data_IF_755029761487
#
_entry.id   IF_755029761487
#
_cell.length_a   1.000
_cell.length_b   1.000
_cell.length_c   1.000
_cell.angle_alpha   90.00
_cell.angle_beta   90.00
_cell.angle_gamma   90.00
#
_symmetry.space_group_name_H-M   'P 1'
#
loop_
_entity.id
_entity.type
_entity.pdbx_description
1 polymer ?
#
# COMPACT_ATOMS: atom_id res chain seq x y z
N UNK A 1 -9.87 7.26 -10.18
CA UNK A 1 -9.13 6.68 -11.59
C UNK A 1 -10.30 5.75 -11.83
N UNK A 2 -10.90 5.81 -13.22
CA UNK A 2 -12.11 5.04 -13.72
C UNK A 2 -13.22 4.85 -15.31
N UNK A 3 -13.24 6.53 -15.25
CA UNK A 3 -14.44 6.33 -16.61
C UNK A 3 -13.11 6.62 -17.83
N UNK A 4 -12.04 7.23 -17.90
CA UNK A 4 -11.14 7.16 -18.71
C UNK A 4 -10.71 5.96 -19.75
N UNK A 5 -10.41 5.18 -18.45
CA UNK A 5 -10.01 3.69 -19.06
C UNK A 5 -10.79 3.07 -19.63
N UNK A 6 -11.99 2.85 -19.38
CA UNK A 6 -13.20 1.80 -19.98
C UNK A 6 -13.70 2.48 -21.66
N UNK A 7 -13.58 3.79 -21.77
CA UNK A 7 -13.55 4.79 -22.78
C UNK A 7 -12.36 4.11 -23.61
N UNK A 8 -11.26 4.37 -23.48
CA UNK A 8 -10.04 4.05 -24.16
C UNK A 8 -10.29 2.44 -24.46
N UNK A 9 -10.78 1.51 -23.34
CA UNK A 9 -10.57 0.17 -23.58
C UNK A 9 -11.68 0.20 -24.80
N UNK A 10 -12.96 0.78 -24.55
CA UNK A 10 -14.04 0.44 -25.74
C UNK A 10 -13.69 1.01 -27.12
N UNK A 11 -12.86 2.24 -26.98
CA UNK A 11 -12.59 2.39 -28.43
C UNK A 11 -11.67 1.75 -29.07
N UNK A 12 -10.57 1.17 -29.03
CA UNK A 12 -9.52 0.39 -29.33
C UNK A 12 -9.35 -0.65 -28.94
N UNK A 13 -10.01 -1.70 -28.24
CA UNK A 13 -10.38 -2.87 -27.71
C UNK A 13 -11.33 -3.83 -28.21
N UNK A 14 -12.74 -2.90 -28.39
CA UNK A 14 -13.88 -3.71 -28.43
C UNK A 14 -14.26 -4.81 -29.21
N UNK A 15 -13.51 -4.95 -30.34
CA UNK A 15 -13.70 -6.13 -31.04
C UNK A 15 -12.60 -6.88 -31.00
N UNK A 16 -11.47 -6.73 -30.07
CA UNK A 16 -10.77 -7.60 -29.42
C UNK A 16 -10.50 -8.81 -28.90
N UNK A 17 -10.35 -10.16 -29.08
CA UNK A 17 -10.87 -11.17 -28.26
C UNK A 17 -10.73 -11.07 -26.80
N UNK A 18 -9.61 -10.81 -26.09
CA UNK A 18 -9.40 -10.19 -25.12
C UNK A 18 -10.09 -8.78 -24.53
N UNK A 19 -11.31 -8.05 -25.03
CA UNK A 19 -11.64 -7.27 -24.57
C UNK A 19 -11.92 -7.18 -23.33
N UNK A 20 -13.12 -8.59 -23.10
CA UNK A 20 -13.54 -8.77 -21.45
C UNK A 20 -12.48 -8.90 -21.00
N UNK A 21 -11.82 -10.02 -21.06
CA UNK A 21 -10.35 -10.42 -20.28
C UNK A 21 -10.02 -8.66 -19.57
N UNK A 22 -9.31 -7.79 -20.72
CA UNK A 22 -9.05 -6.24 -20.05
C UNK A 22 -10.32 -5.85 -18.77
N UNK A 23 -11.35 -5.82 -19.44
CA UNK A 23 -12.18 -4.90 -18.68
C UNK A 23 -12.48 -5.71 -17.36
N UNK A 24 -12.35 -6.88 -17.20
CA UNK A 24 -12.62 -7.56 -15.47
C UNK A 24 -11.41 -7.53 -14.95
N UNK A 25 -10.28 -7.46 -15.88
CA UNK A 25 -8.70 -7.20 -14.95
C UNK A 25 -9.08 -6.09 -14.37
N UNK A 26 -9.50 -4.68 -14.85
CA UNK A 26 -9.20 -3.35 -14.65
C UNK A 26 -10.13 -3.12 -13.72
N UNK A 27 -11.39 -4.02 -13.45
CA UNK A 27 -12.41 -3.81 -12.80
C UNK A 27 -12.06 -4.50 -11.04
N UNK A 28 -11.17 -5.62 -11.15
CA UNK A 28 -10.84 -6.22 -10.25
C UNK A 28 -9.70 -5.51 -9.82
N UNK A 29 -8.75 -5.00 -10.43
CA UNK A 29 -7.64 -4.18 -9.79
C UNK A 29 -7.87 -2.94 -8.74
N UNK A 30 -9.23 -2.56 -9.51
CA UNK A 30 -9.69 -1.50 -8.67
C UNK A 30 -9.76 -1.56 -7.63
N UNK A 31 -11.08 -2.55 -7.38
CA UNK A 31 -11.68 -3.43 -6.17
C UNK A 31 -11.02 -4.04 -5.06
N UNK A 32 -9.72 -4.65 -5.50
CA UNK A 32 -8.37 -4.73 -4.73
C UNK A 32 -7.68 -3.56 -4.15
N UNK A 33 -7.63 -3.12 -4.84
CA UNK A 33 -6.62 -1.34 -4.30
C UNK A 33 -7.98 -0.88 -3.54
N UNK A 34 -8.85 -0.73 -3.88
CA UNK A 34 -10.15 0.10 -3.22
C UNK A 34 -10.19 -0.91 -1.56
N UNK A 35 -9.96 -1.77 -1.59
CA UNK A 35 -9.93 -3.22 -0.15
C UNK A 35 -8.38 -2.68 0.50
N UNK A 36 -7.58 -2.40 -0.17
CA UNK A 36 -6.26 -2.34 0.48
C UNK A 36 -6.18 -0.95 1.12
N UNK A 37 -6.85 0.01 0.34
CA UNK A 37 -6.74 1.41 0.53
C UNK A 37 -7.71 1.63 1.85
N UNK A 38 -8.55 0.92 2.14
CA UNK A 38 -9.88 0.48 3.36
C UNK A 38 -9.01 0.40 4.37
N UNK A 39 -8.26 -1.05 4.38
CA UNK A 39 -7.51 -1.82 5.46
C UNK A 39 -6.63 -1.22 5.88
N UNK A 40 -5.67 -0.09 5.03
CA UNK A 40 -4.71 0.85 5.59
C UNK A 40 -5.25 2.05 6.65
N UNK A 41 -6.69 2.73 6.17
CA UNK A 41 -7.30 3.74 6.76
C UNK A 41 -7.96 3.29 8.32
N UNK A 42 -8.17 1.96 7.90
CA UNK A 42 -8.60 1.42 9.25
C UNK A 42 -7.86 1.05 10.66
N UNK A 43 -6.50 0.63 9.68
CA UNK A 43 -5.52 0.25 10.77
C UNK A 43 -4.85 1.57 10.85
N UNK A 44 -4.27 2.09 10.92
CA UNK A 44 -4.16 3.64 11.47
C UNK A 44 -5.01 4.81 11.25
N UNK A 45 -5.96 4.46 12.06
CA UNK A 45 -6.31 5.93 11.74
C UNK A 45 -6.44 7.21 12.03
N UNK A 46 -5.92 7.86 11.06
CA UNK A 46 -5.01 9.44 10.97
C UNK A 46 -5.82 10.00 12.02
N UNK A 47 -5.49 10.91 12.90
CA UNK A 47 -6.09 11.41 14.09
C UNK A 47 -6.93 12.86 13.95
N UNK A 48 -7.44 12.71 12.59
CA UNK A 48 -8.51 13.69 12.36
C UNK A 48 -9.93 13.12 11.97
N UNK A 49 -10.38 12.02 12.73
CA UNK A 49 -11.39 11.96 13.09
C UNK A 49 -11.84 12.34 14.04
N UNK A 50 -12.64 13.90 13.59
CA UNK A 50 -12.91 14.76 14.45
C UNK A 50 -12.61 15.22 15.69
N UNK A 51 -12.35 16.98 15.66
CA UNK A 51 -11.75 17.15 16.89
C UNK A 51 -12.43 17.35 17.99
N UNK A 52 -13.08 16.86 18.52
CA UNK A 52 -14.29 16.81 19.23
C UNK A 52 -14.11 15.45 20.26
N UNK A 53 -14.41 14.09 19.09
CA UNK A 53 -14.62 13.32 19.93
C UNK A 53 -13.44 12.06 19.80
N UNK A 54 -12.50 11.94 19.19
CA UNK A 54 -11.83 10.94 19.03
C UNK A 54 -10.17 11.40 20.34
N UNK A 55 -10.26 10.54 21.27
CA UNK A 55 -9.26 10.77 22.21
C UNK A 55 -8.19 10.79 21.34
N UNK A 56 -7.27 12.07 21.27
CA UNK A 56 -5.93 12.28 20.54
C UNK A 56 -4.65 11.49 21.33
N UNK A 57 -4.46 10.22 20.84
CA UNK A 57 -3.58 9.11 20.82
C UNK A 57 -3.65 8.10 21.10
N UNK A 58 -4.73 7.61 21.18
CA UNK A 58 -4.59 5.79 20.97
C UNK A 58 -4.54 4.67 20.16
N UNK A 59 -3.32 5.23 19.45
CA UNK A 59 -3.10 3.98 18.52
C UNK A 59 -3.12 2.62 18.76
N UNK A 60 -3.59 1.92 18.69
CA UNK A 60 -2.82 0.50 19.31
C UNK A 60 -2.14 -0.03 18.49
N UNK A 61 -0.67 0.12 18.61
CA UNK A 61 0.25 -0.37 17.45
C UNK A 61 0.09 -2.07 18.03
N UNK A 62 -0.56 -2.36 18.96
CA UNK A 62 -1.15 -3.95 19.02
C UNK A 62 -1.46 -4.59 17.42
N UNK A 63 -2.07 -4.01 16.83
CA UNK A 63 -2.66 -4.16 15.41
C UNK A 63 -1.40 -4.44 14.64
N UNK A 64 -0.78 -3.47 14.70
CA UNK A 64 1.02 -3.38 13.68
C UNK A 64 1.22 -4.77 13.66
N UNK A 65 0.99 -5.88 12.98
CA UNK A 65 2.29 -6.75 12.53
C UNK A 65 2.42 -7.14 11.35
N UNK A 66 3.10 -7.81 10.87
CA UNK A 66 4.04 -8.08 9.57
C UNK A 66 2.50 -8.78 8.85
N UNK A 67 2.29 -10.11 9.24
CA UNK A 67 0.97 -10.05 8.39
C UNK A 67 -0.09 -9.51 8.11
N UNK A 68 -0.40 -8.28 8.73
CA UNK A 68 -1.04 -7.46 8.71
C UNK A 68 -0.92 -6.30 7.53
N UNK A 69 0.66 -5.93 7.51
CA UNK A 69 1.17 -4.87 6.82
C UNK A 69 1.10 -5.54 5.11
N UNK A 70 1.85 -7.18 5.22
CA UNK A 70 1.65 -7.76 3.67
C UNK A 70 0.20 -7.99 3.40
N UNK A 71 -0.68 -8.21 4.38
CA UNK A 71 -1.83 -8.28 3.67
C UNK A 71 -2.40 -6.60 3.20
N UNK A 72 -2.30 -5.86 3.80
CA UNK A 72 -2.61 -4.27 3.16
C UNK A 72 -1.85 -4.08 1.84
N UNK A 73 -0.64 -4.10 1.86
CA UNK A 73 -0.05 -3.69 0.56
C UNK A 73 -0.32 -4.53 -0.29
N UNK A 74 -0.06 -5.49 -0.68
CA UNK A 74 -0.36 -6.74 -1.47
C UNK A 74 -1.85 -6.18 -2.09
N UNK A 75 -2.56 -5.73 -1.50
CA UNK A 75 -3.87 -5.07 -1.89
C UNK A 75 -3.97 -3.87 -2.69
N UNK A 76 -3.18 -2.54 -1.66
CA UNK A 76 -3.38 -1.38 -2.04
C UNK A 76 -2.32 -1.01 -3.02
N UNK A 77 -0.84 -2.00 -3.21
CA UNK A 77 0.25 -1.43 -3.98
C UNK A 77 0.40 -2.71 -5.23
N UNK A 78 0.42 -3.52 -4.51
CA UNK A 78 1.30 -5.06 -5.68
C UNK A 78 0.40 -5.42 -6.76
N UNK A 79 -0.59 -5.62 -6.57
CA UNK A 79 -1.81 -6.02 -7.82
C UNK A 79 -1.87 -4.58 -8.77
N UNK A 80 -2.31 -3.21 -8.46
CA UNK A 80 -2.07 -2.08 -9.60
C UNK A 80 -0.83 -1.95 -10.55
N UNK A 81 0.19 -1.44 -9.06
CA UNK A 81 1.53 -1.46 -9.80
C UNK A 81 2.32 -2.40 -10.18
N UNK A 82 2.23 -4.20 -10.05
CA UNK A 82 3.24 -4.86 -10.65
C UNK A 82 2.30 -5.54 -11.44
N UNK A 83 0.94 -6.29 -10.97
CA UNK A 83 0.32 -7.52 -11.53
C UNK A 83 -0.59 -6.75 -13.25
N UNK A 84 -0.87 -5.60 -12.90
CA UNK A 84 -2.01 -4.91 -13.70
C UNK A 84 -1.12 -4.11 -14.98
N UNK A 85 0.19 -3.57 -14.82
CA UNK A 85 0.74 -3.76 -15.77
C UNK A 85 1.17 -4.46 -16.80
N UNK A 86 1.27 -6.20 -16.33
CA UNK A 86 1.82 -7.47 -17.08
C UNK A 86 0.44 -7.69 -17.52
N UNK A 87 -0.05 -8.53 -17.29
CA UNK A 87 -1.95 -9.22 -16.96
C UNK A 87 -1.98 -8.75 -18.54
N UNK A 88 -2.23 -7.56 -18.71
CA UNK A 88 -2.94 -7.48 -20.02
C UNK A 88 -2.59 -7.50 -21.78
N UNK A 89 -0.84 -7.27 -21.25
CA UNK A 89 -0.25 -8.09 -22.83
C UNK A 89 -0.40 -9.22 -22.66
N UNK A 90 0.05 -10.08 -21.32
CA UNK A 90 -0.34 -11.50 -21.62
C UNK A 90 -1.78 -11.63 -22.45
N UNK A 91 -2.81 -11.37 -21.77
CA UNK A 91 -4.01 -11.22 -22.27
C UNK A 91 -3.69 -10.69 -24.24
N UNK A 92 -3.52 -9.55 -24.34
CA UNK A 92 -3.24 -9.28 -25.59
C UNK A 92 -2.15 -10.20 -26.39
N UNK A 93 -1.46 -10.68 -26.31
CA UNK A 93 -0.57 -11.76 -27.23
C UNK A 93 -0.83 -13.89 -27.07
N UNK A 94 -2.14 -13.62 -26.19
CA UNK A 94 -2.80 -14.86 -26.24
C UNK A 94 -2.24 -15.94 -25.31
N UNK A 95 -1.66 -15.25 -24.20
CA UNK A 95 -1.56 -16.07 -22.82
C UNK A 95 -2.62 -15.74 -21.87
N UNK A 96 -3.79 -16.69 -22.35
CA UNK A 96 -5.18 -16.64 -21.01
C UNK A 96 -5.05 -17.41 -20.27
N UNK A 97 -4.02 -18.90 -20.17
CA UNK A 97 -4.50 -19.71 -19.37
C UNK A 97 -3.86 -19.43 -17.88
N UNK A 98 -4.85 -19.89 -16.70
CA UNK A 98 -4.98 -19.12 -15.59
C UNK A 98 -3.80 -19.73 -14.81
N UNK A 99 -3.15 -20.76 -15.93
CA UNK A 99 -1.94 -21.10 -14.28
C UNK A 99 -0.66 -20.03 -15.15
N UNK A 100 -0.34 -19.64 -16.08
CA UNK A 100 0.48 -18.55 -16.42
C UNK A 100 0.73 -17.58 -15.57
N UNK A 101 -1.12 -16.97 -15.55
CA UNK A 101 -1.49 -15.76 -14.79
C UNK A 101 -1.16 -15.71 -13.54
N UNK A 102 -1.00 -17.13 -13.09
CA UNK A 102 -0.86 -17.55 -11.87
C UNK A 102 0.53 -17.11 -11.04
N UNK A 103 1.47 -18.03 -12.28
CA UNK A 103 2.78 -18.17 -11.81
C UNK A 103 3.62 -16.29 -11.76
N UNK A 104 2.93 -16.04 -12.60
CA UNK A 104 3.51 -14.30 -13.05
C UNK A 104 3.01 -13.50 -12.08
N UNK A 105 1.66 -13.74 -11.74
CA UNK A 105 1.10 -12.90 -10.31
C UNK A 105 1.84 -13.51 -9.34
N UNK A 106 2.32 -15.06 -8.89
CA UNK A 106 3.15 -14.83 -7.58
C UNK A 106 3.97 -14.15 -7.57
N UNK A 107 5.22 -14.07 -8.47
CA UNK A 107 6.23 -13.18 -9.20
C UNK A 107 5.94 -11.72 -8.54
N UNK A 108 5.14 -11.21 -9.47
CA UNK A 108 4.72 -9.90 -9.60
C UNK A 108 4.38 -9.23 -7.96
N UNK A 109 3.14 -10.05 -7.13
CA UNK A 109 2.85 -9.68 -5.90
C UNK A 109 4.29 -9.80 -4.81
N UNK A 110 4.91 -10.76 -5.08
CA UNK A 110 6.14 -10.35 -3.85
C UNK A 110 7.18 -9.20 -4.74
N UNK A 111 7.56 -8.63 -6.06
CA UNK A 111 8.00 -7.53 -6.09
C UNK A 111 7.29 -6.55 -5.55
N UNK A 112 5.94 -6.23 -5.68
CA UNK A 112 5.06 -5.30 -5.22
C UNK A 112 5.30 -4.91 -3.28
N UNK A 113 5.53 -6.35 -2.74
CA UNK A 113 5.53 -5.87 -1.51
C UNK A 113 7.19 -5.42 -0.98
N UNK A 114 7.93 -6.07 -2.18
CA UNK A 114 9.44 -5.14 -2.06
C UNK A 114 9.48 -3.95 -2.28
N UNK A 115 8.61 -3.34 -2.93
CA UNK A 115 8.59 -1.83 -3.95
C UNK A 115 8.11 -1.15 -2.26
N UNK A 116 7.05 -1.53 -1.57
CA UNK A 116 6.08 -1.13 -0.80
C UNK A 116 7.72 -0.57 0.37
N UNK A 117 8.06 -2.30 0.92
CA UNK A 117 8.95 -1.74 1.40
C UNK A 117 10.10 -0.80 1.54
N UNK A 118 10.63 -0.75 0.03
CA UNK A 118 11.45 0.09 0.01
C UNK A 118 11.27 2.02 -0.40
N UNK A 119 9.57 2.08 -0.75
CA UNK A 119 9.15 3.17 -0.57
C UNK A 119 8.84 3.37 1.36
N UNK A 120 8.95 2.59 1.98
CA UNK A 120 8.57 3.01 3.19
C UNK A 120 9.99 3.16 3.94
N UNK A 121 11.11 2.75 3.29
CA UNK A 121 12.01 2.45 4.02
C UNK A 121 12.81 4.30 3.47
N UNK A 122 12.38 4.82 2.52
CA UNK A 122 12.88 5.99 1.68
C UNK A 122 12.16 6.94 2.11
N UNK A 123 10.96 6.91 2.92
CA UNK A 123 10.33 7.69 3.29
C UNK A 123 11.02 8.68 4.50
N UNK A 124 11.63 7.43 5.33
CA UNK A 124 12.59 7.85 6.65
C UNK A 124 13.27 8.53 6.64
N UNK A 125 13.98 8.13 5.22
CA UNK A 125 16.02 7.63 5.22
C UNK A 125 15.79 8.31 3.87
N UNK A 126 15.08 7.91 3.16
CA UNK A 126 15.29 8.88 1.21
C UNK A 126 15.72 10.30 1.39
N UNK A 127 16.90 10.87 0.67
CA UNK A 127 16.87 12.53 1.09
C UNK A 127 15.65 12.61 -0.13
N UNK A 128 15.55 14.10 0.25
CA UNK A 128 14.50 14.77 -0.80
C UNK A 128 14.83 15.08 -2.42
N UNK A 129 16.44 15.22 -2.26
CA UNK A 129 16.74 15.40 -3.97
C UNK A 129 16.82 14.17 -4.76
N UNK A 130 16.38 13.13 -3.85
CA UNK A 130 16.51 11.56 -4.86
C UNK A 130 14.48 11.02 -5.07
N UNK A 131 14.38 10.87 -3.54
CA UNK A 131 12.41 10.77 -3.11
C UNK A 131 11.54 11.68 -4.11
N UNK A 132 12.33 13.10 -4.52
CA UNK A 132 11.36 14.06 -4.88
C UNK A 132 9.86 14.54 -3.63
N UNK A 133 9.95 13.94 -2.52
CA UNK A 133 9.14 14.04 -1.82
C UNK A 133 9.99 14.37 -0.12
N UNK A 134 9.15 15.15 0.65
CA UNK A 134 9.21 14.81 2.18
C UNK A 134 8.39 13.82 2.57
N UNK A 135 9.60 13.08 3.36
CA UNK A 135 9.02 11.86 4.06
C UNK A 135 7.50 12.36 5.01
N UNK A 136 6.38 11.86 4.83
CA UNK A 136 5.31 11.98 6.23
C UNK A 136 4.64 10.62 7.23
N UNK A 137 5.08 9.73 6.96
CA UNK A 137 4.97 8.47 7.42
C UNK A 137 5.05 8.35 8.92
N UNK A 138 5.59 8.91 9.59
CA UNK A 138 6.04 8.89 11.06
C UNK A 138 4.79 9.37 11.42
N UNK A 139 4.67 11.25 11.05
CA UNK A 139 4.12 12.45 11.14
C UNK A 139 2.17 11.64 10.93
N UNK A 140 2.31 11.35 10.03
CA UNK A 140 0.52 10.80 9.88
C UNK A 140 0.41 9.51 10.35
N UNK A 141 0.69 8.64 10.97
CA UNK A 141 1.09 8.00 12.08
C UNK A 141 0.55 6.84 11.36
N UNK A 142 1.32 6.72 9.58
CA UNK A 142 0.68 5.44 8.52
C UNK A 142 1.86 4.14 9.12
N UNK A 143 0.72 3.38 8.98
CA UNK A 143 1.31 1.73 9.26
C UNK A 143 2.36 1.29 8.18
N UNK A 144 3.51 1.94 8.17
CA UNK A 144 4.44 1.82 7.47
C UNK A 144 5.76 0.37 8.17
N UNK A 145 6.09 -0.41 7.74
CA UNK A 145 7.17 -1.24 7.62
C UNK A 145 7.85 -1.23 8.74
N UNK A 146 8.58 -0.03 8.73
CA UNK A 146 9.54 0.24 9.49
C UNK A 146 8.80 0.22 10.99
N UNK A 147 7.63 0.43 11.21
CA UNK A 147 7.59 0.36 12.77
C UNK A 147 7.11 -0.79 13.11
N UNK A 148 6.38 -1.94 12.08
CA UNK A 148 6.17 -3.12 12.57
C UNK A 148 7.38 -3.88 12.76
N UNK A 149 8.40 -3.31 11.84
CA UNK A 149 9.98 -3.89 12.31
C UNK A 149 10.43 -3.78 13.74
N UNK A 150 10.72 -1.81 14.01
CA UNK A 150 10.82 -1.45 15.29
C UNK A 150 9.67 -2.32 16.50
N UNK A 151 8.48 -2.62 16.05
CA UNK A 151 7.82 -3.04 17.30
C UNK A 151 8.30 -4.75 17.42
N UNK A 152 8.60 -5.22 16.25
CA UNK A 152 9.12 -6.27 16.73
C UNK A 152 10.12 -6.53 17.90
N UNK A 153 11.16 -6.07 17.38
CA UNK A 153 12.61 -5.91 18.36
C UNK A 153 12.46 -5.03 19.59
N UNK A 154 11.59 -4.16 19.83
CA UNK A 154 10.92 -3.18 20.97
C UNK A 154 11.91 -3.69 22.72
N UNK A 155 12.29 -3.59 23.08
CA UNK A 155 11.78 -3.02 24.44
C UNK A 155 10.60 -2.77 25.26
N UNK A 156 10.21 -2.97 26.09
CA UNK A 156 8.93 -2.16 26.80
C UNK A 156 9.22 -0.81 26.73
N UNK A 157 10.69 -0.55 27.06
CA UNK A 157 10.95 1.19 27.49
C UNK A 157 10.92 1.40 25.61
N UNK A 158 11.24 1.00 25.00
CA UNK A 158 11.34 1.26 23.42
C UNK A 158 10.16 1.75 22.67
N UNK A 159 9.01 0.71 23.06
CA UNK A 159 7.63 0.06 22.80
C UNK A 159 6.94 1.97 23.50
N UNK A 160 7.17 2.22 24.65
CA UNK A 160 6.37 3.29 25.03
C UNK A 160 7.25 4.89 24.47
N UNK A 161 8.10 5.10 24.13
CA UNK A 161 8.99 6.30 23.27
C UNK A 161 8.19 6.04 22.31
N UNK A 162 8.15 4.73 21.38
CA UNK A 162 7.22 4.65 20.13
C UNK A 162 5.89 5.46 19.99
N UNK A 163 5.07 4.97 20.76
CA UNK A 163 3.90 4.79 21.41
C UNK A 163 3.71 6.91 21.45
N UNK A 164 4.58 7.30 22.67
CA UNK A 164 4.63 8.81 22.59
C UNK A 164 4.80 9.63 21.52
N UNK A 165 5.15 9.21 20.61
CA UNK A 165 6.39 10.21 19.47
C UNK A 165 5.67 9.68 18.03
N UNK A 166 4.81 8.59 17.71
CA UNK A 166 4.18 8.52 16.75
C UNK A 166 3.13 9.50 16.53
N UNK A 167 2.75 9.77 15.44
CA UNK A 167 1.59 10.91 14.80
C UNK A 167 1.59 12.27 15.75
N UNK A 168 2.75 12.45 15.64
CA UNK A 168 3.30 13.54 16.05
C UNK A 168 3.61 14.79 14.94
N UNK A 169 3.17 16.00 14.50
CA UNK A 169 3.58 16.52 13.93
C UNK A 169 4.75 17.70 14.31
N UNK A 170 4.90 17.56 16.01
CA UNK A 170 6.21 17.65 16.59
C UNK A 170 6.70 16.59 17.49
N UNK A 171 7.78 15.92 17.29
CA UNK A 171 8.31 15.38 18.40
C UNK A 171 8.86 15.84 19.71
N UNK A 172 8.53 15.49 21.06
CA UNK A 172 9.84 16.13 21.60
C UNK A 172 10.82 15.58 21.44
N UNK A 173 11.84 16.40 21.94
CA UNK A 173 13.51 15.87 21.31
C UNK A 173 13.56 15.48 21.98
N UNK A 174 14.68 13.86 20.76
CA UNK A 174 14.87 12.77 21.14
C UNK A 174 16.26 13.02 22.02
N UNK A 175 16.30 12.14 23.11
CA UNK A 175 17.39 12.81 24.10
C UNK A 175 18.77 12.40 23.39
N UNK A 176 18.70 12.43 22.29
CA UNK A 176 20.44 11.92 21.68
C UNK A 176 20.75 12.97 20.98
#
# INVERSE_FOLDING_TARGET
>A
MGACIYRLLKLYCREQPYYLNLIELFLQSSYQTEIGQTLDLITAPQGNVDLITAPQGNVDLGRFTERRYKSIEKYKIAFYSFYLPVAPVMYMVRIDDEKEHANAKKILLEMGEFFQIQDDYLDLFGGPSVTRKFGTDIQDNKFCWLVVQCLQWATPEQYEILKENSGRRRPRRWPW
#
